data_IF_205283065846
#
_entry.id   IF_205283065846
#
_cell.length_a   1.000
_cell.length_b   1.000
_cell.length_c   1.000
_cell.angle_alpha   90.00
_cell.angle_beta   90.00
_cell.angle_gamma   90.00
#
_symmetry.space_group_name_H-M   'P 1'
#
loop_
_entity.id
_entity.type
_entity.pdbx_description
1 polymer ?
#
# COMPACT_ATOMS: atom_id res chain seq x y z
N UNK A 1 -43.79 -8.62 33.54
CA UNK A 1 -43.31 -7.77 31.48
C UNK A 1 -42.29 -6.92 31.80
N UNK A 2 -41.89 -6.04 32.34
CA UNK A 2 -41.07 -4.80 32.26
C UNK A 2 -39.66 -5.15 32.83
N UNK A 3 -39.47 -6.47 33.28
CA UNK A 3 -38.12 -6.95 33.33
C UNK A 3 -37.44 -7.50 32.14
N UNK A 4 -38.21 -7.97 31.31
CA UNK A 4 -38.27 -8.16 29.55
C UNK A 4 -37.78 -7.23 28.38
N UNK A 5 -38.87 -6.74 28.70
CA UNK A 5 -38.71 -5.14 27.96
C UNK A 5 -37.12 -4.33 28.44
N UNK A 6 -36.71 -4.18 29.43
CA UNK A 6 -35.65 -3.89 30.03
C UNK A 6 -34.43 -4.62 29.84
N UNK A 7 -34.27 -5.82 29.50
CA UNK A 7 -33.14 -6.87 29.24
C UNK A 7 -33.25 -6.45 27.88
N UNK A 8 -34.59 -6.75 27.17
CA UNK A 8 -34.34 -6.20 25.17
C UNK A 8 -33.56 -5.08 24.93
N UNK A 9 -34.14 -3.88 25.74
CA UNK A 9 -33.42 -2.37 25.72
C UNK A 9 -32.24 -2.58 26.13
N UNK A 10 -31.50 -3.11 27.13
CA UNK A 10 -30.37 -3.10 26.87
C UNK A 10 -29.52 -4.05 26.70
N UNK A 11 -30.00 -5.05 25.57
CA UNK A 11 -29.47 -5.67 24.34
C UNK A 11 -29.16 -5.36 23.28
N UNK A 12 -30.07 -4.46 22.71
CA UNK A 12 -29.93 -3.58 21.72
C UNK A 12 -29.33 -2.41 22.20
N UNK A 13 -29.29 -1.48 23.07
CA UNK A 13 -28.08 -0.74 23.75
C UNK A 13 -26.55 -0.83 23.48
N UNK A 14 -26.68 -2.19 24.01
CA UNK A 14 -25.24 -2.66 23.57
C UNK A 14 -25.10 -3.32 22.39
N UNK A 15 -25.79 -3.81 21.96
CA UNK A 15 -25.26 -4.20 20.22
C UNK A 15 -25.04 -2.74 19.66
N UNK A 16 -25.63 -2.03 19.77
CA UNK A 16 -25.62 -0.60 19.09
C UNK A 16 -24.32 0.00 19.18
N UNK A 17 -23.47 0.01 20.71
CA UNK A 17 -22.34 0.42 20.97
C UNK A 17 -21.56 -1.09 20.20
N UNK A 18 -21.63 -2.59 20.16
CA UNK A 18 -20.23 -2.91 19.76
C UNK A 18 -20.38 -2.67 18.47
N UNK A 19 -21.22 -2.05 17.49
CA UNK A 19 -21.17 -2.49 15.58
C UNK A 19 -20.24 -1.08 15.67
N UNK A 20 -20.21 0.31 16.59
CA UNK A 20 -19.26 1.17 16.29
C UNK A 20 -17.81 1.03 16.41
N UNK A 21 -18.07 0.27 17.85
CA UNK A 21 -16.13 -0.34 18.12
C UNK A 21 -15.31 -1.37 16.92
N UNK A 22 -16.51 -2.43 16.46
CA UNK A 22 -16.39 -2.96 15.46
C UNK A 22 -15.83 -2.25 13.56
N UNK A 23 -16.36 -1.35 13.83
CA UNK A 23 -16.27 -0.01 12.27
C UNK A 23 -14.78 0.32 12.70
N UNK A 24 -14.62 0.98 13.86
CA UNK A 24 -13.48 1.77 13.97
C UNK A 24 -11.99 0.48 14.42
N UNK A 25 -12.36 -0.64 14.75
CA UNK A 25 -11.18 -1.82 15.17
C UNK A 25 -10.95 -2.23 13.43
N UNK A 26 -11.82 -1.95 12.50
CA UNK A 26 -12.01 -2.51 11.51
C UNK A 26 -10.72 -1.71 10.42
N UNK A 27 -11.12 -0.16 10.77
CA UNK A 27 -9.92 0.89 9.82
C UNK A 27 -8.80 0.44 10.90
N UNK A 28 -8.62 0.65 11.71
CA UNK A 28 -7.00 0.49 12.46
C UNK A 28 -6.73 -0.94 11.89
N UNK A 29 -7.27 -2.08 11.96
CA UNK A 29 -6.54 -3.19 11.31
C UNK A 29 -6.07 -3.09 9.77
N UNK A 30 -6.78 -2.25 9.35
CA UNK A 30 -6.39 -1.98 7.74
C UNK A 30 -5.05 -0.87 7.74
N UNK A 31 -5.26 -0.36 8.30
CA UNK A 31 -3.85 0.81 8.48
C UNK A 31 -2.89 0.33 8.71
N UNK A 32 -2.81 -0.73 9.64
CA UNK A 32 -1.95 -1.72 9.84
C UNK A 32 -1.14 -2.44 9.26
N UNK A 33 -1.96 -3.38 8.31
CA UNK A 33 -1.63 -4.08 7.24
C UNK A 33 -1.22 -3.30 6.21
N UNK A 34 -1.49 -1.74 6.00
CA UNK A 34 -1.28 -0.96 4.75
C UNK A 34 0.67 -0.56 5.11
N UNK A 35 0.23 -0.04 6.21
CA UNK A 35 2.32 0.37 7.22
C UNK A 35 3.14 -0.94 7.12
N UNK A 36 2.52 -2.01 7.18
CA UNK A 36 3.61 -3.49 6.97
C UNK A 36 3.75 -3.32 5.17
N UNK A 37 2.68 -3.11 4.14
CA UNK A 37 2.97 -3.32 3.56
C UNK A 37 4.30 -2.13 2.36
N UNK A 38 3.60 -1.04 2.56
CA UNK A 38 4.27 0.28 2.63
C UNK A 38 5.81 0.19 2.98
N UNK A 39 5.77 -0.81 4.32
CA UNK A 39 7.67 -0.81 4.89
C UNK A 39 8.14 -2.32 3.70
N UNK A 40 7.40 -3.08 3.21
CA UNK A 40 8.23 -4.28 2.65
C UNK A 40 8.62 -3.77 1.57
N UNK A 41 7.90 -2.38 0.91
CA UNK A 41 8.13 -1.96 0.08
C UNK A 41 8.95 -1.03 -0.21
N UNK A 42 9.46 -0.07 0.93
CA UNK A 42 10.66 0.63 1.42
C UNK A 42 11.79 -0.32 1.35
N UNK A 43 11.39 -1.36 2.25
CA UNK A 43 13.19 -2.06 2.55
C UNK A 43 13.45 -2.52 1.02
N UNK A 44 12.52 -3.64 0.07
CA UNK A 44 12.29 -4.30 -1.18
C UNK A 44 13.54 -3.01 -2.03
N UNK A 45 12.84 -1.56 -2.13
CA UNK A 45 13.10 -0.87 -2.98
C UNK A 45 14.58 0.20 -2.18
N UNK A 46 15.09 -0.14 -1.10
CA UNK A 46 16.25 0.62 -0.40
C UNK A 46 17.62 -1.02 -0.60
N UNK A 47 17.15 -2.13 -0.55
CA UNK A 47 17.66 -3.22 -0.58
C UNK A 47 18.49 -3.21 -2.09
N UNK A 48 17.36 -2.71 -3.14
CA UNK A 48 17.69 -2.82 -4.72
C UNK A 48 18.74 -1.69 -4.80
N UNK A 49 18.15 -0.24 -3.98
CA UNK A 49 19.03 0.82 -4.73
C UNK A 49 20.48 0.24 -4.17
N UNK A 50 20.59 -0.46 -2.84
CA UNK A 50 21.70 -0.33 -2.11
C UNK A 50 22.66 -1.17 -2.61
N UNK A 51 22.28 -2.30 -2.74
CA UNK A 51 22.97 -3.52 -2.67
C UNK A 51 23.07 -3.97 -4.02
N UNK A 52 22.58 -3.49 -5.38
CA UNK A 52 22.63 -4.17 -6.30
C UNK A 52 23.47 -3.11 -7.51
N UNK A 53 23.89 -3.75 -8.26
CA UNK A 53 24.71 -2.38 -9.40
C UNK A 53 23.77 -2.75 -10.62
N UNK A 54 23.77 -1.45 -11.86
CA UNK A 54 23.46 -1.61 -12.88
C UNK A 54 23.75 -2.60 -13.54
N UNK A 55 22.88 -3.08 -14.29
CA UNK A 55 23.74 -4.69 -15.56
C UNK A 55 23.74 -3.72 -16.29
N UNK A 56 24.69 -4.45 -17.27
CA UNK A 56 25.19 -4.06 -18.76
C UNK A 56 24.10 -3.81 -19.72
N UNK A 57 24.13 -3.57 -20.55
CA UNK A 57 23.30 -3.67 -21.60
C UNK A 57 22.46 -4.75 -21.95
N UNK A 58 23.37 -5.93 -22.29
CA UNK A 58 23.44 -7.46 -22.56
C UNK A 58 22.89 -7.94 -21.38
N UNK A 59 22.42 -7.55 -20.15
CA UNK A 59 22.32 -8.51 -18.72
C UNK A 59 21.24 -8.31 -18.35
N UNK A 60 20.04 -9.27 -17.90
CA UNK A 60 18.86 -8.40 -17.08
C UNK A 60 18.76 -8.21 -15.94
N UNK A 61 18.47 -6.70 -15.87
CA UNK A 61 18.33 -5.97 -14.84
C UNK A 61 17.93 -6.23 -13.35
N UNK A 62 18.63 -6.15 -12.24
CA UNK A 62 18.57 -6.06 -11.02
C UNK A 62 17.14 -6.03 -10.37
N UNK A 63 16.06 -7.42 -9.92
CA UNK A 63 15.15 -7.09 -10.04
C UNK A 63 14.34 -7.77 -8.98
N UNK A 64 13.59 -7.18 -7.86
CA UNK A 64 12.61 -7.69 -6.80
C UNK A 64 10.99 -7.99 -7.15
N UNK A 65 10.51 -8.79 -6.32
CA UNK A 65 9.42 -8.88 -6.31
C UNK A 65 8.72 -8.99 -4.66
N UNK A 66 8.05 -8.18 -4.90
CA UNK A 66 7.29 -8.23 -3.11
C UNK A 66 5.86 -8.55 -3.29
N UNK A 67 5.60 -9.41 -2.42
CA UNK A 67 4.12 -9.56 -2.19
C UNK A 67 3.15 -8.59 -1.29
N UNK A 68 2.11 -7.58 -2.06
CA UNK A 68 1.46 -7.00 -0.83
C UNK A 68 0.35 -7.55 -0.92
N UNK A 69 -0.30 -7.40 0.39
CA UNK A 69 -1.28 -7.66 0.65
C UNK A 69 -2.24 -6.48 0.79
N UNK A 70 -2.86 -6.10 0.20
CA UNK A 70 -4.15 -5.02 -0.09
C UNK A 70 -5.11 -5.53 0.85
N UNK A 71 -6.05 -4.01 1.88
CA UNK A 71 -6.81 -5.24 2.63
C UNK A 71 -8.32 -5.30 1.97
N UNK A 72 -8.84 -6.07 1.94
CA UNK A 72 -9.98 -6.95 1.72
C UNK A 72 -11.44 -6.49 2.36
N UNK A 73 -12.34 -5.83 2.55
CA UNK A 73 -13.26 -5.69 3.31
C UNK A 73 -14.09 -7.00 3.96
N UNK A 74 -14.03 -7.29 5.18
CA UNK A 74 -13.76 -7.96 6.37
C UNK A 74 -14.97 -7.55 7.43
N UNK A 75 -15.37 -8.91 8.78
CA UNK A 75 -15.88 -8.02 9.91
C UNK A 75 -14.72 -7.28 10.53
N UNK A 76 -13.52 -7.60 9.93
CA UNK A 76 -12.14 -7.10 10.86
C UNK A 76 -11.32 -5.96 10.00
N UNK A 77 -11.66 -5.79 9.34
CA UNK A 77 -11.01 -5.40 8.08
C UNK A 77 -11.76 -4.30 7.35
N UNK A 78 -11.44 -3.17 7.27
CA UNK A 78 -12.27 -2.37 6.23
C UNK A 78 -11.54 -2.51 4.58
N UNK A 79 -12.12 -2.29 3.58
CA UNK A 79 -11.50 -2.83 1.98
C UNK A 79 -10.68 -1.40 1.80
N UNK A 80 -9.62 -1.46 0.97
CA UNK A 80 -8.71 -0.15 0.38
C UNK A 80 -9.68 0.21 -0.81
N UNK A 81 -10.00 1.42 -1.03
CA UNK A 81 -10.69 1.71 -2.51
C UNK A 81 -10.03 2.26 -3.54
N UNK A 82 -8.58 2.95 -3.04
CA UNK A 82 -7.80 3.27 -3.93
C UNK A 82 -5.96 3.51 -2.62
N UNK A 83 -5.04 2.86 -3.68
CA UNK A 83 -3.60 2.99 -3.15
C UNK A 83 -2.65 3.50 -3.82
N UNK A 84 -1.83 4.29 -4.35
CA UNK A 84 -1.22 4.92 -5.07
C UNK A 84 -0.28 5.24 -4.41
N UNK A 85 1.49 5.32 -5.12
CA UNK A 85 2.50 5.88 -4.79
C UNK A 85 3.14 6.90 -5.82
N UNK A 86 3.13 7.88 -5.38
CA UNK A 86 3.75 8.86 -6.23
C UNK A 86 5.54 9.71 -5.31
N UNK A 87 6.24 9.74 -6.74
CA UNK A 87 6.82 10.51 -6.39
C UNK A 87 7.09 11.61 -5.71
N UNK A 88 8.05 12.14 -5.04
CA UNK A 88 7.94 13.64 -4.45
C UNK A 88 9.27 14.37 -5.77
N UNK A 89 8.32 15.33 -6.16
CA UNK A 89 9.43 16.43 -6.94
C UNK A 89 10.93 16.97 -6.30
N UNK A 90 11.62 16.96 -6.93
CA UNK A 90 12.62 17.26 -6.53
C UNK A 90 13.61 16.33 -5.63
N UNK A 91 12.77 15.63 -4.83
CA UNK A 91 13.72 14.81 -3.84
C UNK A 91 13.56 13.25 -3.72
N UNK A 92 14.49 12.36 -3.55
CA UNK A 92 15.00 11.10 -3.26
C UNK A 92 13.60 10.26 -2.54
N UNK A 93 12.47 10.46 -2.63
CA UNK A 93 11.52 10.06 -2.02
C UNK A 93 10.49 9.82 -2.67
N UNK A 94 9.05 9.42 -2.03
CA UNK A 94 7.94 8.99 -2.93
C UNK A 94 7.09 9.08 -1.27
N UNK A 95 6.05 9.23 -1.93
CA UNK A 95 4.62 9.30 -0.59
C UNK A 95 3.29 7.94 -1.32
N UNK A 96 3.52 7.56 -0.51
CA UNK A 96 2.44 6.44 -0.81
C UNK A 96 1.02 7.17 0.12
N UNK A 97 -0.22 6.74 -1.09
CA UNK A 97 -1.09 7.41 -0.46
C UNK A 97 -2.10 6.21 -0.42
N UNK A 98 -3.46 6.50 0.59
CA UNK A 98 -4.49 5.05 0.87
C UNK A 98 -5.84 5.95 1.22
N UNK A 99 -6.79 5.27 0.33
CA UNK A 99 -8.11 5.77 0.84
C UNK A 99 -8.85 4.52 1.03
N UNK A 100 -9.71 4.44 2.52
CA UNK A 100 -9.81 2.75 2.87
C UNK A 100 -11.35 3.13 2.42
N UNK A 101 -12.79 2.37 2.25
CA UNK A 101 -14.06 2.08 1.87
C UNK A 101 -14.83 2.58 2.59
N UNK A 102 -14.83 3.57 3.82
CA UNK A 102 -15.20 4.31 5.01
C UNK A 102 -14.78 5.78 4.70
N UNK A 103 -13.77 6.09 3.59
CA UNK A 103 -13.67 7.39 3.00
C UNK A 103 -12.57 8.08 4.24
N UNK A 104 -12.40 6.88 4.91
CA UNK A 104 -10.79 7.29 5.60
C UNK A 104 -8.95 7.56 4.56
N UNK A 105 -8.01 8.38 4.79
CA UNK A 105 -7.39 8.78 3.99
C UNK A 105 -5.99 9.03 4.85
N UNK A 106 -4.90 8.02 4.02
CA UNK A 106 -3.85 8.09 4.79
C UNK A 106 -2.61 8.50 3.90
N UNK A 107 -1.46 9.05 4.85
CA UNK A 107 -0.39 8.39 3.66
C UNK A 107 0.67 8.37 4.55
N UNK A 108 2.02 8.08 3.58
CA UNK A 108 3.20 7.15 4.03
C UNK A 108 4.26 7.89 3.79
N UNK A 109 5.19 8.45 4.26
CA UNK A 109 6.67 9.05 3.41
C UNK A 109 7.20 7.69 2.85
N UNK A 110 7.70 7.17 1.93
CA UNK A 110 9.22 6.20 1.06
C UNK A 110 10.43 7.20 1.16
N UNK A 111 11.40 6.58 1.87
CA UNK A 111 12.24 7.22 1.69
C UNK A 111 13.25 6.80 0.76
N UNK A 112 12.49 6.28 -0.60
CA UNK A 112 13.33 6.14 -1.82
C UNK A 112 12.52 6.59 -2.73
N UNK A 113 13.27 6.93 -3.95
CA UNK A 113 11.97 7.83 -5.25
C UNK A 113 11.97 5.86 -5.99
N UNK A 114 10.46 6.13 -6.37
CA UNK A 114 9.59 4.77 -6.54
C UNK A 114 9.08 5.34 -7.79
N UNK A 115 9.71 5.95 -9.40
CA UNK A 115 8.59 5.97 -10.47
C UNK A 115 8.28 4.70 -11.06
N UNK A 116 6.97 4.61 -11.85
CA UNK A 116 5.81 3.93 -12.50
C UNK A 116 6.65 3.36 -14.05
N UNK A 117 6.85 2.25 -14.40
CA UNK A 117 6.79 1.74 -15.69
C UNK A 117 7.96 3.06 -15.99
N UNK A 118 8.03 3.99 -16.49
CA UNK A 118 9.18 4.53 -16.97
C UNK A 118 10.02 5.42 -15.76
N UNK A 119 11.17 5.10 -16.46
CA UNK A 119 12.12 6.03 -15.70
C UNK A 119 12.56 7.24 -15.84
N UNK A 120 11.72 8.25 -16.73
CA UNK A 120 11.80 9.15 -17.00
C UNK A 120 10.12 10.07 -16.98
N UNK A 121 9.35 9.52 -15.91
CA UNK A 121 7.83 9.51 -16.31
C UNK A 121 7.72 9.87 -14.66
N UNK A 122 6.78 10.88 -13.92
CA UNK A 122 6.87 11.04 -12.97
C UNK A 122 5.19 11.21 -12.42
N UNK A 123 4.92 9.77 -13.01
CA UNK A 123 3.35 9.17 -13.10
C UNK A 123 3.11 8.68 -11.36
N UNK A 124 2.24 8.94 -10.98
CA UNK A 124 1.40 8.47 -9.88
C UNK A 124 1.53 6.48 -10.00
N UNK A 125 2.17 5.55 -8.80
CA UNK A 125 1.64 3.92 -9.44
C UNK A 125 0.41 3.86 -8.55
N UNK A 126 -0.86 3.90 -9.27
CA UNK A 126 -1.43 2.84 -8.80
C UNK A 126 -1.62 1.45 -8.57
N UNK A 127 -1.77 1.11 -7.33
CA UNK A 127 -1.63 -0.59 -7.14
C UNK A 127 -3.12 -1.25 -6.81
N UNK A 128 -3.56 -1.26 -8.13
CA UNK A 128 -4.87 -1.87 -8.23
C UNK A 128 -5.75 -2.32 -7.70
N UNK A 129 -6.57 -2.31 -7.07
CA UNK A 129 -7.00 -4.46 -6.55
C UNK A 129 -7.43 -4.56 -5.11
N UNK A 130 -7.72 -5.29 -4.61
CA UNK A 130 -8.11 -5.89 -2.88
C UNK A 130 -7.05 -6.98 -3.19
N UNK A 131 -6.83 -7.80 -2.24
CA UNK A 131 -6.34 -8.54 -1.92
C UNK A 131 -4.71 -8.70 -1.71
N UNK A 132 -4.17 -10.46 -2.80
CA UNK A 132 -2.83 -10.42 -2.51
C UNK A 132 -2.73 -10.26 -4.01
N UNK A 133 -1.59 -9.45 -4.06
CA UNK A 133 -1.03 -8.33 -4.90
C UNK A 133 0.79 -9.13 -5.17
N UNK A 134 1.27 -8.81 -6.41
CA UNK A 134 2.86 -9.01 -6.38
C UNK A 134 3.34 -7.65 -7.24
N UNK A 135 3.89 -6.63 -6.68
CA UNK A 135 4.63 -5.71 -7.08
C UNK A 135 6.33 -6.02 -7.34
N UNK A 136 6.27 -5.79 -8.66
CA UNK A 136 8.10 -5.60 -9.24
C UNK A 136 8.51 -4.65 -9.18
N UNK A 137 9.85 -4.74 -9.05
CA UNK A 137 10.82 -3.44 -8.70
C UNK A 137 12.19 -3.80 -9.05
N UNK A 138 12.38 -2.91 -10.26
CA UNK A 138 13.46 -2.83 -11.19
C UNK A 138 14.50 -1.59 -11.09
N UNK A 139 16.05 -2.11 -11.00
CA UNK A 139 16.55 -0.92 -11.09
C UNK A 139 16.75 -0.65 -12.55
N UNK A 140 16.56 0.84 -13.09
CA UNK A 140 17.22 1.17 -14.22
C UNK A 140 17.56 2.47 -13.69
N UNK A 141 18.71 2.84 -15.13
CA UNK A 141 18.92 3.85 -15.16
C UNK A 141 17.89 5.18 -15.70
N UNK A 142 18.47 6.23 -15.12
CA UNK A 142 17.65 7.17 -15.77
C UNK A 142 18.20 8.22 -16.97
N UNK A 143 17.72 9.40 -17.02
CA UNK A 143 18.31 9.96 -18.32
C UNK A 143 19.65 10.91 -18.23
N UNK A 144 19.77 10.86 -17.16
CA UNK A 144 21.50 11.10 -16.47
C UNK A 144 22.35 10.02 -16.32
N UNK A 145 22.13 8.88 -16.11
CA UNK A 145 22.44 7.29 -16.00
C UNK A 145 22.29 7.07 -14.59
N UNK A 146 21.68 7.26 -13.78
CA UNK A 146 21.74 7.11 -12.63
C UNK A 146 20.57 5.99 -12.59
N UNK A 147 21.08 5.45 -11.13
CA UNK A 147 20.30 4.18 -10.81
C UNK A 147 18.70 4.95 -10.11
N UNK A 148 17.69 4.18 -10.57
CA UNK A 148 16.36 4.59 -10.36
C UNK A 148 15.42 3.37 -10.41
N UNK A 149 14.60 3.18 -9.21
CA UNK A 149 13.81 2.21 -8.68
C UNK A 149 12.68 2.19 -9.75
N UNK A 150 12.35 1.31 -10.45
CA UNK A 150 10.94 1.07 -11.27
C UNK A 150 10.07 0.23 -10.71
N UNK A 151 8.60 0.32 -10.19
CA UNK A 151 7.47 0.07 -10.18
C UNK A 151 6.89 -0.65 -11.37
N UNK A 152 6.67 -1.62 -11.74
CA UNK A 152 6.36 -2.37 -13.14
C UNK A 152 4.81 -3.00 -12.09
N UNK A 153 3.59 -2.58 -12.98
CA UNK A 153 2.20 -3.52 -12.52
C UNK A 153 2.17 -4.96 -12.41
N UNK A 154 1.63 -5.61 -11.71
CA UNK A 154 1.37 -6.69 -11.39
C UNK A 154 0.65 -7.03 -13.38
N UNK A 155 1.55 -7.86 -13.61
CA UNK A 155 1.22 -8.41 -15.01
C UNK A 155 -0.24 -8.89 -14.98
N UNK A 156 -1.54 -8.75 -15.26
CA UNK A 156 -2.57 -9.39 -15.19
C UNK A 156 -2.87 -10.34 -15.94
N UNK A 157 -3.08 -11.45 -15.44
CA UNK A 157 -2.64 -12.90 -15.92
C UNK A 157 -4.27 -13.03 -15.94
#
# INVERSE_FOLDING_TARGET
>A
MIRYVVAVLLAVAILGLAGLAIDAGSSDNSEQELQTAISDIEEAAVQLAADEELSPASHPNPQRVVELSIPTRSLTTEGVSHFEIEPVDDADASVARYVLDDGATGQELVDQRIVYHDPTDDRSTEIGGAGRQTLRLVLLADEDGDPIVVAEPPSSG
#
